data_IF_891418976708
#
_entry.id   IF_891418976708
#
_cell.length_a   1.000
_cell.length_b   1.000
_cell.length_c   1.000
_cell.angle_alpha   90.00
_cell.angle_beta   90.00
_cell.angle_gamma   90.00
#
_symmetry.space_group_name_H-M   'P 1'
#
loop_
_entity.id
_entity.type
_entity.pdbx_description
1 polymer ?
#
# COMPACT_ATOMS: atom_id res chain seq x y z
N UNK A 1 -30.25 37.60 1.82
CA UNK A 1 -29.80 35.97 1.47
C UNK A 1 -29.46 35.26 2.42
N UNK A 2 -30.04 34.05 3.17
CA UNK A 2 -29.96 33.57 3.79
C UNK A 2 -29.15 32.64 2.96
N UNK A 3 -27.97 32.06 3.46
CA UNK A 3 -26.99 30.92 2.72
C UNK A 3 -27.90 29.46 3.64
N UNK A 4 -28.50 28.77 2.73
CA UNK A 4 -29.24 27.40 3.41
C UNK A 4 -27.66 26.85 3.70
N UNK A 5 -28.35 26.11 4.74
CA UNK A 5 -26.94 25.49 5.21
C UNK A 5 -26.96 23.87 4.63
N UNK A 6 -25.90 23.39 4.12
CA UNK A 6 -25.86 22.44 2.80
C UNK A 6 -26.27 21.01 3.68
N UNK A 7 -27.29 20.54 3.29
CA UNK A 7 -27.91 19.24 3.75
C UNK A 7 -27.01 18.15 4.63
N UNK A 8 -26.76 17.99 5.39
CA UNK A 8 -25.91 17.22 6.33
C UNK A 8 -26.23 15.50 5.52
N UNK A 9 -25.70 14.83 4.75
CA UNK A 9 -25.58 13.71 4.62
C UNK A 9 -26.22 12.61 5.55
N UNK A 10 -27.30 12.14 5.23
CA UNK A 10 -27.85 10.92 6.18
C UNK A 10 -26.99 9.92 6.04
N UNK A 11 -26.85 9.07 7.33
CA UNK A 11 -25.93 7.87 7.63
C UNK A 11 -25.99 6.52 6.53
N UNK A 12 -27.38 6.95 5.73
CA UNK A 12 -27.71 5.62 4.68
C UNK A 12 -27.01 6.24 3.19
N UNK A 13 -27.05 7.49 2.78
CA UNK A 13 -26.46 7.98 2.08
C UNK A 13 -24.75 7.57 1.89
N UNK A 14 -24.46 7.82 3.24
CA UNK A 14 -23.00 7.43 3.85
C UNK A 14 -22.84 6.16 3.21
N UNK A 15 -23.27 5.25 3.75
CA UNK A 15 -23.13 4.51 3.82
C UNK A 15 -23.33 3.79 2.71
N UNK A 16 -23.70 3.95 1.68
CA UNK A 16 -24.01 4.06 0.11
C UNK A 16 -23.29 4.65 -0.66
N UNK A 17 -22.47 5.49 0.00
CA UNK A 17 -21.61 5.92 -0.92
C UNK A 17 -19.72 5.46 -0.73
N UNK A 18 -19.84 5.36 0.80
CA UNK A 18 -18.51 4.71 1.11
C UNK A 18 -18.63 3.03 0.70
N UNK A 19 -19.45 2.38 0.67
CA UNK A 19 -19.58 1.11 -0.25
C UNK A 19 -19.23 0.66 -1.42
N UNK A 20 -20.16 2.04 -2.32
CA UNK A 20 -20.09 2.15 -4.01
C UNK A 20 -18.07 3.01 -3.95
N UNK A 21 -17.48 3.19 -3.26
CA UNK A 21 -15.98 4.09 -3.38
C UNK A 21 -15.25 2.53 -3.25
N UNK A 22 -15.66 1.84 -1.88
CA UNK A 22 -14.50 0.36 -1.69
C UNK A 22 -14.84 -0.16 -3.01
N UNK A 23 -16.20 -0.44 -3.73
CA UNK A 23 -16.31 -1.69 -4.83
C UNK A 23 -15.58 -1.32 -6.05
N UNK A 24 -15.27 0.21 -6.41
CA UNK A 24 -14.72 0.60 -6.84
C UNK A 24 -13.14 0.43 -7.24
N UNK A 25 -12.98 0.86 -5.89
CA UNK A 25 -10.83 0.72 -5.25
C UNK A 25 -10.58 -1.40 -5.24
N UNK A 26 -11.68 -1.78 -4.65
CA UNK A 26 -11.62 -3.11 -4.88
C UNK A 26 -11.31 -3.26 -6.31
N UNK A 27 -12.50 -3.08 -7.51
CA UNK A 27 -12.12 -3.35 -8.74
C UNK A 27 -11.01 -3.01 -9.76
N UNK A 28 -10.25 -2.07 -9.30
CA UNK A 28 -9.50 -0.78 -9.82
C UNK A 28 -7.97 -2.30 -8.85
N UNK A 29 -8.01 -2.18 -7.80
CA UNK A 29 -6.55 -3.18 -7.58
C UNK A 29 -6.98 -4.58 -8.51
N UNK A 30 -7.96 -5.57 -8.39
CA UNK A 30 -7.82 -6.78 -8.69
C UNK A 30 -7.69 -6.62 -10.31
N UNK A 31 -7.67 -5.40 -10.70
CA UNK A 31 -7.50 -4.90 -12.56
C UNK A 31 -5.92 -4.69 -12.42
N UNK A 32 -5.12 -3.92 -11.59
CA UNK A 32 -3.93 -3.59 -11.49
C UNK A 32 -3.18 -4.82 -11.18
N UNK A 33 -3.38 -5.44 -10.24
CA UNK A 33 -3.19 -6.79 -9.92
C UNK A 33 -3.15 -8.32 -11.27
N UNK A 34 -4.20 -7.57 -12.29
CA UNK A 34 -4.36 -8.77 -13.26
C UNK A 34 -4.65 -10.24 -12.72
N UNK A 35 -5.34 -10.04 -11.57
CA UNK A 35 -5.97 -11.73 -10.51
C UNK A 35 -6.99 -11.67 -11.81
N UNK A 36 -6.63 -12.91 -12.51
CA UNK A 36 -7.81 -13.84 -12.99
C UNK A 36 -9.28 -14.18 -11.68
N UNK A 37 -10.43 -14.21 -11.85
CA UNK A 37 -11.23 -14.98 -10.92
C UNK A 37 -10.74 -16.51 -10.76
N UNK A 38 -10.22 -16.86 -9.64
CA UNK A 38 -10.07 -18.54 -9.41
C UNK A 38 -8.67 -18.93 -9.52
N UNK A 39 -8.08 -18.07 -10.26
CA UNK A 39 -6.32 -18.40 -10.20
C UNK A 39 -5.81 -18.28 -8.65
N UNK A 40 -5.56 -19.13 -7.82
CA UNK A 40 -5.00 -19.22 -6.76
C UNK A 40 -3.71 -19.81 -6.88
N UNK A 41 -2.44 -18.57 -6.29
CA UNK A 41 -1.58 -19.01 -5.67
C UNK A 41 -0.63 -17.88 -4.89
N UNK A 42 -1.40 -18.10 -3.67
CA UNK A 42 -0.06 -17.93 -2.09
C UNK A 42 -0.73 -19.04 -1.52
N UNK A 43 -0.42 -20.37 -1.36
CA UNK A 43 -0.37 -20.89 -0.20
C UNK A 43 0.09 -20.05 1.05
N UNK A 44 -0.83 -19.64 1.63
CA UNK A 44 -0.36 -19.10 2.92
C UNK A 44 -0.26 -17.64 2.83
N UNK A 45 -0.01 -16.58 3.97
CA UNK A 45 0.05 -15.31 3.79
C UNK A 45 1.50 -15.22 3.92
N UNK A 46 1.58 -14.65 1.97
CA UNK A 46 3.62 -14.55 2.04
C UNK A 46 3.75 -13.48 3.26
N UNK A 47 4.84 -14.22 3.72
CA UNK A 47 5.87 -13.61 4.68
C UNK A 47 6.56 -12.36 3.75
N UNK A 48 6.04 -10.82 4.35
CA UNK A 48 6.66 -9.40 4.14
C UNK A 48 7.64 -9.82 4.18
N UNK A 49 8.50 -9.33 3.36
CA UNK A 49 10.28 -9.03 3.59
C UNK A 49 10.57 -8.11 4.26
N UNK A 50 10.89 -8.31 4.98
CA UNK A 50 11.54 -7.97 6.61
C UNK A 50 11.90 -6.64 6.36
N UNK A 51 11.74 -5.40 7.38
CA UNK A 51 12.37 -3.97 7.10
C UNK A 51 11.05 -3.31 6.74
N UNK A 52 10.74 -2.62 6.57
CA UNK A 52 9.63 -1.20 6.22
C UNK A 52 9.98 -0.77 4.76
N UNK A 53 11.06 -1.28 4.09
CA UNK A 53 12.07 -1.14 3.03
C UNK A 53 11.05 -0.69 1.50
N UNK A 54 9.61 -1.27 1.46
CA UNK A 54 8.94 -1.11 0.76
C UNK A 54 8.63 0.32 0.74
N UNK A 55 8.45 1.25 2.06
CA UNK A 55 8.08 2.73 1.60
C UNK A 55 9.33 2.96 1.26
N UNK A 56 10.40 3.22 0.90
CA UNK A 56 11.42 3.62 0.11
C UNK A 56 10.71 3.86 -1.24
N UNK A 57 9.98 2.92 -1.74
CA UNK A 57 9.79 2.99 -3.24
C UNK A 57 8.51 3.65 -3.00
N UNK A 58 7.75 3.42 -1.89
CA UNK A 58 6.73 4.17 -1.70
C UNK A 58 6.77 5.61 -1.91
N UNK A 59 7.77 5.92 -1.39
CA UNK A 59 8.04 7.56 -1.25
C UNK A 59 8.47 8.19 -2.52
N UNK A 60 9.42 6.98 -3.35
CA UNK A 60 10.27 7.48 -4.69
C UNK A 60 9.09 7.62 -5.78
N UNK A 61 7.99 7.39 -5.64
CA UNK A 61 6.34 7.36 -6.36
C UNK A 61 5.71 8.81 -6.23
N UNK A 62 5.29 8.86 -4.61
CA UNK A 62 4.69 9.68 -4.64
C UNK A 62 5.60 10.96 -3.59
N UNK A 63 5.70 11.34 -4.06
CA UNK A 63 6.45 13.05 -3.66
C UNK A 63 6.13 13.71 -2.38
N UNK A 64 5.01 12.94 -1.63
CA UNK A 64 4.47 13.46 -0.61
C UNK A 64 4.31 13.23 0.70
N UNK A 65 5.12 14.53 1.78
CA UNK A 65 4.68 14.35 2.81
C UNK A 65 4.59 13.28 4.15
N UNK A 66 5.32 12.87 4.97
CA UNK A 66 5.01 13.03 6.50
C UNK A 66 5.97 11.62 6.73
N UNK A 67 5.85 10.49 7.39
CA UNK A 67 7.09 9.33 7.33
C UNK A 67 7.51 9.20 6.10
N UNK A 68 7.23 8.62 5.19
CA UNK A 68 7.80 8.67 3.87
C UNK A 68 9.02 9.66 3.36
N UNK A 69 8.93 10.68 4.10
CA UNK A 69 9.91 12.19 3.49
C UNK A 69 11.23 11.74 4.20
N UNK A 70 11.03 10.50 5.16
CA UNK A 70 12.23 10.46 6.44
C UNK A 70 13.26 9.23 5.85
N UNK A 71 12.48 8.34 4.69
CA UNK A 71 13.08 7.32 3.70
C UNK A 71 13.61 8.04 2.55
N UNK A 72 13.13 8.32 1.97
CA UNK A 72 14.08 9.94 1.28
C UNK A 72 15.22 10.45 1.56
N UNK A 73 15.16 11.08 2.71
CA UNK A 73 16.02 11.85 3.53
C UNK A 73 17.78 10.91 3.62
N UNK A 74 17.22 10.24 4.27
CA UNK A 74 18.09 8.93 4.35
C UNK A 74 18.63 8.43 3.30
N UNK A 75 18.10 7.88 2.17
CA UNK A 75 18.41 7.59 1.07
C UNK A 75 19.18 8.38 0.10
N UNK A 76 19.29 9.69 0.51
CA UNK A 76 19.74 10.79 0.07
C UNK A 76 21.44 11.11 0.59
N UNK A 77 20.99 10.61 1.52
CA UNK A 77 22.72 10.70 2.52
C UNK A 77 23.40 9.76 1.82
N UNK A 78 23.05 8.44 1.49
CA UNK A 78 24.00 7.91 0.73
C UNK A 78 24.51 8.20 -0.72
N UNK A 79 24.03 9.44 -1.08
CA UNK A 79 25.32 10.39 -1.83
C UNK A 79 25.26 9.32 -3.52
N UNK A 80 26.24 9.44 -3.83
CA UNK A 80 26.53 8.20 -5.38
C UNK A 80 26.24 6.82 -5.44
N UNK A 81 26.35 6.41 -4.25
CA UNK A 81 25.83 5.11 -4.26
C UNK A 81 24.14 5.16 -4.70
N UNK A 82 23.04 6.02 -3.90
CA UNK A 82 22.33 5.88 -4.25
C UNK A 82 21.44 6.13 -5.40
N UNK A 83 22.28 7.76 -6.22
CA UNK A 83 22.00 7.95 -7.49
C UNK A 83 23.05 6.79 -8.32
N UNK A 84 23.80 6.28 -8.63
CA UNK A 84 23.87 5.19 -8.98
C UNK A 84 23.08 3.65 -9.12
N UNK A 85 22.36 3.44 -7.63
CA UNK A 85 21.46 2.56 -7.76
C UNK A 85 20.26 2.74 -8.93
N UNK A 86 19.44 4.27 -8.54
CA UNK A 86 18.16 4.70 -9.08
C UNK A 86 19.02 4.84 -10.18
N UNK A 87 19.99 5.30 -11.27
CA UNK A 87 20.08 5.42 -12.44
C UNK A 87 20.22 3.96 -12.93
N UNK A 88 20.73 2.74 -12.52
CA UNK A 88 21.27 1.46 -12.81
C UNK A 88 20.00 0.33 -13.07
N UNK A 89 18.81 0.75 -12.08
CA UNK A 89 17.57 0.09 -11.91
C UNK A 89 16.41 0.40 -12.44
N UNK A 90 16.15 1.86 -12.52
CA UNK A 90 15.19 2.35 -13.51
C UNK A 90 13.96 0.96 -13.47
N UNK A 91 14.46 0.39 -14.30
CA UNK A 91 13.40 -0.67 -14.94
C UNK A 91 13.01 -1.40 -13.72
N UNK A 92 13.68 -1.69 -12.59
CA UNK A 92 13.30 -2.75 -11.56
C UNK A 92 12.24 -2.05 -10.48
N UNK A 93 12.70 -0.40 -10.83
CA UNK A 93 11.76 0.46 -9.79
C UNK A 93 10.49 0.52 -10.05
N UNK A 94 10.31 0.28 -11.52
CA UNK A 94 9.17 0.45 -12.42
C UNK A 94 8.07 -0.76 -12.69
N UNK A 95 9.17 -1.46 -12.50
CA UNK A 95 8.29 -3.13 -12.20
C UNK A 95 7.40 -3.19 -11.06
N UNK A 96 7.82 -2.26 -9.94
CA UNK A 96 6.96 -2.51 -8.42
C UNK A 96 5.58 -1.25 -8.74
N UNK A 97 5.83 -0.29 -9.89
CA UNK A 97 4.94 0.46 -9.40
C UNK A 97 3.70 -0.12 -9.26
N UNK A 98 2.97 -0.99 -10.25
CA UNK A 98 1.93 -1.36 -10.33
C UNK A 98 1.42 -2.23 -9.16
N UNK A 99 2.60 -2.52 -8.51
CA UNK A 99 1.95 -3.46 -7.22
C UNK A 99 1.77 -2.70 -6.05
N UNK A 100 2.58 -1.55 -6.04
CA UNK A 100 2.84 -0.42 -4.86
C UNK A 100 1.75 0.23 -5.30
N UNK A 101 0.69 0.65 -6.04
CA UNK A 101 -0.40 0.97 -6.32
C UNK A 101 -1.57 0.35 -6.06
N UNK A 102 -1.31 -1.03 -5.90
CA UNK A 102 -2.34 -1.91 -5.65
C UNK A 102 -2.37 -2.06 -4.32
N UNK A 103 -1.20 -1.81 -3.68
CA UNK A 103 -1.15 -1.71 -2.02
C UNK A 103 -1.55 -0.07 -1.47
N UNK A 104 -1.43 0.96 -1.80
CA UNK A 104 -2.17 1.61 -1.96
C UNK A 104 -3.62 1.93 -1.81
N UNK A 105 -3.73 1.22 -3.08
CA UNK A 105 -5.51 1.38 -3.09
C UNK A 105 -5.98 0.14 -2.12
N UNK A 106 -5.37 -0.78 -1.67
CA UNK A 106 -6.16 -1.55 -0.72
C UNK A 106 -6.00 -0.88 0.64
N UNK A 107 -4.71 0.50 0.80
CA UNK A 107 -4.61 0.85 2.27
C UNK A 107 -6.08 1.97 2.41
N UNK A 108 -6.58 2.79 1.18
CA UNK A 108 -7.97 3.20 0.86
C UNK A 108 -8.99 2.29 1.45
N UNK A 109 -9.34 1.01 1.01
CA UNK A 109 -10.10 0.15 0.65
C UNK A 109 -10.29 0.07 2.80
N UNK A 110 -8.77 0.15 3.47
CA UNK A 110 -8.96 -0.27 4.98
C UNK A 110 -9.33 0.95 5.50
N UNK A 111 -9.13 1.98 5.22
CA UNK A 111 -9.89 3.67 5.58
C UNK A 111 -11.04 3.97 5.84
N UNK A 112 -11.92 3.14 4.55
CA UNK A 112 -13.11 3.25 4.08
C UNK A 112 -14.07 2.31 5.00
N UNK A 113 -13.36 1.22 4.91
CA UNK A 113 -13.93 -0.53 6.13
C UNK A 113 -13.97 0.47 7.14
N UNK A 114 -12.93 1.16 8.02
CA UNK A 114 -12.93 1.83 8.93
C UNK A 114 -13.99 2.96 9.37
N UNK A 115 -14.45 3.32 8.36
CA UNK A 115 -15.41 4.01 8.34
C UNK A 115 -16.56 4.05 8.39
N UNK A 116 -16.78 3.03 7.58
CA UNK A 116 -18.50 2.02 7.52
C UNK A 116 -18.54 1.34 8.83
N UNK A 117 -17.74 0.63 9.91
CA UNK A 117 -17.50 0.20 10.74
C UNK A 117 -18.03 0.75 11.97
N UNK A 118 -17.78 2.43 11.75
CA UNK A 118 -18.22 3.57 12.52
C UNK A 118 -19.29 4.62 11.90
N UNK A 119 -20.35 3.59 11.46
CA UNK A 119 -21.49 4.14 11.18
C UNK A 119 -22.66 3.51 11.83
N UNK A 120 -22.07 2.69 12.34
CA UNK A 120 -23.24 1.42 13.06
C UNK A 120 -24.47 1.16 12.65
N UNK A 121 -24.07 0.74 11.57
CA UNK A 121 -25.28 0.24 10.17
C UNK A 121 -25.24 -1.46 10.61
N UNK A 122 -26.22 -1.77 10.74
CA UNK A 122 -26.59 -3.40 10.87
C UNK A 122 -26.35 -4.34 9.59
N UNK A 123 -26.82 -3.24 8.45
CA UNK A 123 -26.47 -3.66 7.25
C UNK A 123 -25.10 -3.73 6.64
N UNK A 124 -24.38 -3.11 7.46
CA UNK A 124 -22.96 -2.72 7.05
C UNK A 124 -22.38 -4.34 7.62
N UNK A 125 -22.23 -5.29 8.55
CA UNK A 125 -21.73 -6.25 8.94
C UNK A 125 -21.19 -7.19 8.05
N UNK A 126 -22.49 -7.97 7.49
CA UNK A 126 -22.00 -9.01 6.10
C UNK A 126 -21.33 -8.08 4.94
N UNK A 127 -21.46 -6.63 4.71
CA UNK A 127 -20.33 -6.15 3.48
C UNK A 127 -18.98 -5.79 4.45
N UNK A 128 -18.72 -5.64 5.34
CA UNK A 128 -17.55 -5.45 6.08
C UNK A 128 -16.91 -7.09 5.97
N UNK A 129 -17.20 -7.85 6.55
CA UNK A 129 -16.83 -9.46 6.20
C UNK A 129 -16.24 -9.32 4.70
N UNK A 130 -17.60 -9.02 4.12
CA UNK A 130 -16.93 -8.84 2.03
C UNK A 130 -15.31 -8.47 1.93
N UNK A 131 -15.61 -7.73 1.90
CA UNK A 131 -14.90 -6.17 1.80
C UNK A 131 -13.18 -6.77 2.49
N UNK A 132 -13.55 -6.73 3.49
CA UNK A 132 -12.28 -7.60 4.68
C UNK A 132 -11.75 -9.00 4.00
N UNK A 133 -12.37 -10.13 3.23
CA UNK A 133 -12.04 -10.80 2.28
C UNK A 133 -11.22 -10.22 1.14
N UNK A 134 -11.87 -9.43 0.47
CA UNK A 134 -11.43 -8.96 -0.76
C UNK A 134 -9.86 -8.10 -0.55
N UNK A 135 -10.16 -7.47 0.29
CA UNK A 135 -8.39 -6.80 0.60
C UNK A 135 -7.67 -7.60 1.05
N UNK A 136 -7.71 -8.45 2.12
CA UNK A 136 -7.01 -9.91 2.55
C UNK A 136 -6.34 -10.54 1.34
N UNK A 137 -7.21 -10.83 -0.41
CA UNK A 137 -6.40 -10.97 -1.46
C UNK A 137 -5.75 -10.30 -2.35
N UNK A 138 -6.29 -8.69 -2.29
CA UNK A 138 -5.65 -7.85 -2.90
C UNK A 138 -4.34 -7.73 -2.27
N UNK A 139 -4.19 -7.88 -0.96
CA UNK A 139 -2.83 -7.54 -0.09
C UNK A 139 -1.65 -8.70 -0.47
N UNK A 140 -2.57 -9.81 0.02
CA UNK A 140 -1.60 -11.38 -0.12
C UNK A 140 -0.88 -11.16 -1.19
N UNK A 141 -2.25 -10.80 -2.85
CA UNK A 141 -1.23 -11.22 -4.05
C UNK A 141 -0.54 -9.74 -4.54
N UNK A 142 -0.26 -8.65 -4.30
CA UNK A 142 0.18 -7.94 -4.12
C UNK A 142 1.78 -8.20 -3.75
N UNK A 143 1.62 -8.78 -2.51
CA UNK A 143 3.00 -8.44 -1.75
C UNK A 143 3.24 -10.26 -2.00
N UNK A 144 2.74 -10.94 -2.99
CA UNK A 144 3.11 -12.11 -3.80
C UNK A 144 3.99 -11.76 -4.95
N UNK A 145 3.71 -10.47 -5.68
CA UNK A 145 4.41 -10.14 -6.51
C UNK A 145 5.53 -8.95 -6.14
N UNK A 146 5.49 -8.47 -5.22
CA UNK A 146 6.42 -7.55 -4.65
C UNK A 146 7.57 -8.14 -3.89
N UNK A 147 7.41 -9.30 -3.60
CA UNK A 147 8.25 -9.64 -2.82
C UNK A 147 9.68 -10.30 -3.35
N UNK A 148 9.86 -10.50 -4.20
CA UNK A 148 11.03 -10.87 -5.18
C UNK A 148 11.13 -9.71 -5.92
N UNK A 149 10.55 -8.98 -5.81
CA UNK A 149 11.09 -7.05 -6.46
C UNK A 149 12.03 -6.43 -5.30
N UNK A 150 11.32 -6.87 -4.42
CA UNK A 150 12.15 -6.21 -2.90
C UNK A 150 13.17 -7.04 -2.83
N UNK A 151 13.69 -8.26 -3.01
CA UNK A 151 14.95 -8.91 -2.57
C UNK A 151 15.57 -8.61 -3.71
N UNK A 152 15.25 -8.77 -5.51
CA UNK A 152 16.34 -7.94 -6.47
C UNK A 152 16.67 -6.85 -6.09
N UNK A 153 16.15 -5.68 -5.55
CA UNK A 153 16.46 -4.65 -5.11
C UNK A 153 17.64 -4.34 -3.98
N UNK A 154 17.49 -5.25 -3.34
CA UNK A 154 18.20 -5.56 -2.25
C UNK A 154 19.71 -5.76 -2.03
N UNK A 155 19.06 -6.58 -3.36
CA UNK A 155 20.55 -7.31 -3.72
C UNK A 155 21.67 -6.10 -4.93
N UNK A 156 20.47 -5.73 -5.90
CA UNK A 156 21.18 -4.29 -6.40
C UNK A 156 21.82 -3.27 -5.61
N UNK A 157 20.98 -3.02 -4.39
CA UNK A 157 21.83 -2.12 -3.23
C UNK A 157 23.14 -2.32 -2.92
N UNK A 158 22.69 -3.51 -2.84
CA UNK A 158 24.36 -4.59 -2.08
C UNK A 158 25.59 -3.88 -3.00
N UNK A 159 25.34 -4.13 -4.46
CA UNK A 159 26.17 -3.94 -5.54
C UNK A 159 26.44 -2.45 -5.57
N UNK A 160 25.97 -1.69 -5.21
CA UNK A 160 26.14 -0.18 -5.10
C UNK A 160 26.86 -0.07 -3.56
N UNK A 161 26.88 -1.02 -2.97
CA UNK A 161 27.43 -0.42 -1.50
C UNK A 161 26.91 0.15 -0.59
N UNK A 162 25.29 -0.44 -0.79
CA UNK A 162 24.20 0.03 0.13
C UNK A 162 23.75 -0.91 1.32
N UNK A 163 23.57 -1.09 1.93
CA UNK A 163 23.19 -2.18 3.18
C UNK A 163 21.65 -2.09 3.44
N UNK A 164 20.63 -2.62 2.45
CA UNK A 164 19.32 -1.85 3.19
C UNK A 164 19.28 -2.18 4.69
N UNK A 165 19.47 -3.00 5.28
CA UNK A 165 18.71 -3.65 6.74
C UNK A 165 19.80 -2.77 7.84
N UNK A 166 20.69 -2.09 7.12
CA UNK A 166 21.72 -1.21 8.02
C UNK A 166 21.49 0.29 7.61
N UNK A 167 21.15 1.10 6.22
CA UNK A 167 20.69 1.83 5.64
C UNK A 167 19.95 2.58 5.89
N UNK A 168 18.43 1.45 5.94
CA UNK A 168 17.13 1.28 6.45
C UNK A 168 16.90 1.14 7.93
N UNK A 169 17.40 0.65 8.73
CA UNK A 169 16.99 0.03 10.06
C UNK A 169 15.62 0.60 10.81
N UNK A 170 16.11 1.84 10.91
CA UNK A 170 15.41 2.81 11.31
C UNK A 170 13.79 2.90 12.08
N UNK A 171 12.98 2.15 11.63
CA UNK A 171 11.52 1.93 11.51
C UNK A 171 10.57 1.26 11.73
N UNK A 172 11.40 0.16 12.44
CA UNK A 172 10.12 -0.82 13.09
C UNK A 172 10.68 -1.00 14.70
N UNK A 173 9.98 0.09 15.02
CA UNK A 173 10.36 -0.15 17.06
C UNK A 173 9.50 -0.63 17.69
N UNK A 174 9.02 -1.81 17.19
CA UNK A 174 7.82 -2.42 17.46
C UNK A 174 6.90 -2.04 18.91
N UNK A 175 7.36 -0.53 19.55
CA UNK A 175 7.05 -0.19 20.74
C UNK A 175 5.82 1.30 19.73
N UNK A 176 6.11 1.39 18.77
CA UNK A 176 5.77 2.56 17.62
C UNK A 176 3.97 1.75 17.15
N UNK A 177 3.58 0.43 17.27
CA UNK A 177 2.79 -0.41 16.43
C UNK A 177 2.08 -0.98 17.43
N UNK A 178 2.05 -0.32 18.80
CA UNK A 178 1.25 -1.10 20.00
C UNK A 178 0.02 0.24 20.50
#
# INVERSE_FOLDING_TARGET
>A
METTPGAQETKEQKYIRILTEINTLVASALKVLAIQPGTARAEGKPKQFKNNFFILFLALRSASEGHTELYLKQAQKLGEKWTNFLAQNKNLISKMDPTLNALEINQKIVENTLELMRLDEPKAFTDIAKIQSESEKIRNAAWATLNPLLEEAANKMRECGIVPEKDFEFFVDPKDLS
#
